data_IF_980597861045
#
_entry.id   IF_980597861045
#
_cell.length_a   1.000
_cell.length_b   1.000
_cell.length_c   1.000
_cell.angle_alpha   90.00
_cell.angle_beta   90.00
_cell.angle_gamma   90.00
#
_symmetry.space_group_name_H-M   'P 1'
#
loop_
_entity.id
_entity.type
_entity.pdbx_description
1 polymer ?
2 polymer ?
3 polymer ?
4 polymer ?
5 polymer ?
6 non-polymer ?
7 non-polymer ?
8 non-polymer ?
9 non-polymer ?
10 non-polymer ?
11 non-polymer ?
12 non-polymer ?
13 non-polymer ?
14 water ?
#
loop_
_entity_poly.entity_id
_entity_poly.type
_entity_poly.pdbx_seq_one_letter_code
_entity_poly.pdbx_strand_id
2 'polydeoxyribonucleotide' '(DC)(DG)(DG)(DC)(DA)(DT)' ?
3 'polydeoxyribonucleotide' '(DA)(DC)(DG)' ?
4 'polydeoxyribonucleotide' '(DC)(DG)(DT)(DA)(DT)' ?
5 'polydeoxyribonucleotide' '(DG)(DC)(DC)(DG)' ?
#
# COMPACT_ATOMS: atom_id res chain seq x y z
CA UNK A 9 -25.42 -13.80 -9.50
C UNK A 9 -24.03 -14.02 -10.08
N UNK A 10 -23.17 -13.01 -9.97
CA UNK A 10 -21.87 -13.05 -10.65
C UNK A 10 -20.94 -14.07 -10.00
N UNK A 11 -20.10 -14.69 -10.82
CA UNK A 11 -18.96 -15.46 -10.35
C UNK A 11 -18.14 -14.62 -9.40
N UNK A 12 -17.92 -15.08 -8.18
CA UNK A 12 -17.09 -14.28 -7.29
C UNK A 12 -16.41 -15.09 -6.21
N UNK A 13 -15.13 -15.45 -6.40
CA UNK A 13 -14.42 -16.14 -5.32
C UNK A 13 -14.26 -15.24 -4.10
N UNK A 14 -14.12 -15.89 -2.95
CA UNK A 14 -14.14 -15.19 -1.68
C UNK A 14 -12.84 -14.46 -1.37
N UNK A 15 -11.70 -14.95 -1.85
CA UNK A 15 -10.42 -14.31 -1.61
C UNK A 15 -10.05 -13.42 -2.79
N UNK A 16 -9.51 -12.23 -2.49
CA UNK A 16 -9.20 -11.30 -3.57
C UNK A 16 -8.09 -11.80 -4.48
N UNK A 17 -7.24 -12.70 -4.00
CA UNK A 17 -6.17 -13.24 -4.82
C UNK A 17 -6.64 -14.29 -5.82
N UNK A 18 -7.92 -14.65 -5.79
CA UNK A 18 -8.50 -15.63 -6.69
C UNK A 18 -9.22 -15.02 -7.89
N UNK A 19 -9.18 -13.71 -8.05
CA UNK A 19 -9.92 -13.06 -9.11
C UNK A 19 -9.12 -11.87 -9.61
N UNK A 20 -9.23 -11.56 -10.90
CA UNK A 20 -8.57 -10.36 -11.41
C UNK A 20 -9.30 -9.10 -10.98
N UNK A 21 -8.54 -8.09 -10.60
CA UNK A 21 -9.09 -6.77 -10.30
C UNK A 21 -8.29 -5.78 -11.13
N UNK A 22 -8.87 -5.25 -12.21
CA UNK A 22 -8.13 -4.35 -13.08
C UNK A 22 -8.02 -2.95 -12.48
N UNK A 23 -7.15 -2.15 -13.10
CA UNK A 23 -6.95 -0.78 -12.64
C UNK A 23 -8.22 0.04 -12.81
N UNK A 24 -8.87 -0.09 -13.97
CA UNK A 24 -10.10 0.64 -14.26
C UNK A 24 -11.25 -0.35 -14.14
N UNK A 25 -12.22 -0.01 -13.30
CA UNK A 25 -13.31 -0.93 -13.02
C UNK A 25 -14.59 -0.14 -12.82
N UNK A 26 -15.67 -0.86 -12.65
CA UNK A 26 -16.95 -0.24 -12.38
C UNK A 26 -17.11 -0.07 -10.88
N UNK A 27 -18.19 0.60 -10.51
CA UNK A 27 -18.68 0.67 -9.14
C UNK A 27 -17.78 1.51 -8.23
N UNK A 28 -17.02 2.45 -8.79
CA UNK A 28 -16.10 3.22 -7.97
C UNK A 28 -16.85 4.00 -6.89
N UNK A 29 -18.04 4.53 -7.20
CA UNK A 29 -18.79 5.25 -6.20
C UNK A 29 -19.19 4.36 -5.03
N UNK A 30 -19.72 3.17 -5.33
CA UNK A 30 -20.10 2.24 -4.26
C UNK A 30 -18.88 1.83 -3.45
N UNK A 31 -17.78 1.48 -4.13
CA UNK A 31 -16.60 1.05 -3.40
C UNK A 31 -16.04 2.18 -2.53
N UNK A 32 -16.03 3.41 -3.07
CA UNK A 32 -15.49 4.52 -2.29
C UNK A 32 -16.27 4.74 -1.00
N UNK A 33 -17.60 4.57 -1.05
CA UNK A 33 -18.41 4.71 0.16
C UNK A 33 -18.06 3.63 1.19
N UNK A 34 -17.96 2.38 0.74
CA UNK A 34 -17.55 1.30 1.64
C UNK A 34 -16.13 1.53 2.19
N UNK A 35 -15.23 2.10 1.38
CA UNK A 35 -13.88 2.36 1.86
C UNK A 35 -13.84 3.51 2.88
N UNK A 36 -14.76 4.46 2.81
CA UNK A 36 -14.88 5.44 3.89
C UNK A 36 -15.25 4.75 5.20
N UNK A 37 -16.24 3.86 5.18
CA UNK A 37 -16.60 3.14 6.40
C UNK A 37 -15.45 2.27 6.89
N UNK A 38 -14.68 1.67 5.98
CA UNK A 38 -13.52 0.88 6.39
C UNK A 38 -12.49 1.76 7.11
N UNK A 39 -12.17 2.91 6.52
CA UNK A 39 -11.21 3.83 7.13
C UNK A 39 -11.70 4.28 8.50
N UNK A 40 -12.98 4.61 8.61
CA UNK A 40 -13.54 5.05 9.88
C UNK A 40 -13.49 3.93 10.91
N UNK A 41 -13.72 2.69 10.47
CA UNK A 41 -13.58 1.56 11.39
C UNK A 41 -12.17 1.48 11.92
N UNK A 42 -11.18 1.67 11.05
CA UNK A 42 -9.80 1.68 11.51
C UNK A 42 -9.53 2.78 12.51
N UNK A 43 -10.09 3.97 12.27
CA UNK A 43 -9.88 5.09 13.19
C UNK A 43 -10.44 4.80 14.57
N UNK A 44 -11.45 3.93 14.68
CA UNK A 44 -12.01 3.53 15.98
C UNK A 44 -11.40 2.24 16.52
N UNK A 45 -10.38 1.70 15.86
CA UNK A 45 -9.65 0.55 16.36
C UNK A 45 -10.29 -0.77 16.03
N UNK A 46 -11.22 -0.80 15.07
CA UNK A 46 -11.90 -2.05 14.72
C UNK A 46 -11.32 -2.58 13.41
N UNK A 47 -10.23 -3.31 13.53
CA UNK A 47 -9.57 -3.83 12.34
C UNK A 47 -10.40 -4.89 11.63
N UNK A 48 -11.22 -5.64 12.35
CA UNK A 48 -12.08 -6.61 11.71
C UNK A 48 -13.12 -5.97 10.80
N UNK A 49 -13.80 -4.94 11.29
CA UNK A 49 -14.77 -4.21 10.46
C UNK A 49 -14.06 -3.53 9.29
N UNK A 50 -12.88 -2.96 9.51
CA UNK A 50 -12.11 -2.37 8.42
C UNK A 50 -11.91 -3.41 7.32
N UNK A 51 -11.49 -4.62 7.70
CA UNK A 51 -11.23 -5.64 6.70
C UNK A 51 -12.48 -6.00 5.92
N UNK A 52 -13.61 -6.24 6.63
CA UNK A 52 -14.82 -6.60 5.90
C UNK A 52 -15.23 -5.51 4.91
N UNK A 53 -15.20 -4.24 5.32
CA UNK A 53 -15.60 -3.18 4.39
C UNK A 53 -14.62 -3.06 3.24
N UNK A 54 -13.32 -3.24 3.50
CA UNK A 54 -12.34 -3.28 2.42
C UNK A 54 -12.62 -4.44 1.46
N UNK A 55 -12.91 -5.61 2.01
CA UNK A 55 -13.15 -6.77 1.16
C UNK A 55 -14.42 -6.60 0.32
N UNK A 56 -15.48 -6.05 0.91
CA UNK A 56 -16.70 -5.80 0.17
C UNK A 56 -16.48 -4.79 -0.96
N UNK A 57 -15.78 -3.68 -0.67
CA UNK A 57 -15.44 -2.73 -1.71
C UNK A 57 -14.67 -3.38 -2.83
N UNK A 58 -13.75 -4.29 -2.49
CA UNK A 58 -12.92 -4.91 -3.50
C UNK A 58 -13.72 -5.86 -4.38
N UNK A 59 -14.71 -6.54 -3.80
CA UNK A 59 -15.58 -7.40 -4.59
C UNK A 59 -16.24 -6.60 -5.71
N UNK A 60 -16.70 -5.38 -5.39
CA UNK A 60 -17.34 -4.57 -6.42
C UNK A 60 -16.38 -4.16 -7.53
N UNK A 61 -15.09 -3.99 -7.22
CA UNK A 61 -14.11 -3.68 -8.26
C UNK A 61 -13.88 -4.83 -9.22
N UNK A 62 -14.19 -6.05 -8.82
CA UNK A 62 -13.97 -7.22 -9.66
C UNK A 62 -15.19 -7.64 -10.46
N UNK A 63 -16.33 -6.99 -10.23
CA UNK A 63 -17.54 -7.36 -10.95
C UNK A 63 -17.44 -6.95 -12.41
N UNK A 64 -18.11 -7.70 -13.31
CA UNK A 64 -18.01 -7.39 -14.74
C UNK A 64 -18.73 -6.12 -15.15
N UNK A 65 -19.75 -5.68 -14.40
CA UNK A 65 -20.59 -4.57 -14.83
C UNK A 65 -20.99 -3.68 -13.66
N UNK A 66 -21.52 -2.49 -13.93
CA UNK A 66 -22.08 -1.65 -12.87
C UNK A 66 -23.21 -2.35 -12.12
N UNK A 67 -23.20 -2.19 -10.80
CA UNK A 67 -24.33 -2.58 -9.96
C UNK A 67 -25.35 -1.46 -10.00
N UNK A 68 -26.53 -1.76 -10.54
CA UNK A 68 -27.63 -0.81 -10.58
C UNK A 68 -28.85 -1.29 -9.81
N UNK A 69 -28.87 -2.53 -9.36
CA UNK A 69 -29.99 -3.07 -8.60
C UNK A 69 -29.48 -3.94 -7.45
N UNK A 70 -30.17 -3.85 -6.31
CA UNK A 70 -29.75 -4.56 -5.12
C UNK A 70 -29.61 -6.06 -5.35
N UNK A 71 -30.41 -6.62 -6.26
CA UNK A 71 -30.35 -8.06 -6.52
C UNK A 71 -28.98 -8.49 -7.04
N UNK A 72 -28.23 -7.59 -7.67
CA UNK A 72 -26.91 -7.95 -8.17
C UNK A 72 -25.92 -8.27 -7.05
N UNK A 73 -26.27 -8.01 -5.79
CA UNK A 73 -25.40 -8.33 -4.67
C UNK A 73 -25.65 -9.73 -4.12
N UNK A 74 -26.74 -10.37 -4.53
CA UNK A 74 -27.10 -11.66 -3.95
C UNK A 74 -25.95 -12.64 -4.10
N UNK A 75 -25.60 -13.29 -3.01
CA UNK A 75 -24.60 -14.33 -3.04
C UNK A 75 -23.16 -13.86 -3.05
N UNK A 76 -22.90 -12.56 -3.15
CA UNK A 76 -21.53 -12.10 -3.20
C UNK A 76 -20.85 -12.27 -1.83
N UNK A 77 -19.62 -12.76 -1.79
CA UNK A 77 -18.91 -12.85 -0.51
C UNK A 77 -18.68 -11.48 0.09
N UNK A 78 -18.72 -11.43 1.42
CA UNK A 78 -18.45 -10.24 2.24
C UNK A 78 -19.54 -9.20 2.21
N UNK A 79 -20.68 -9.49 1.58
CA UNK A 79 -21.86 -8.64 1.65
C UNK A 79 -22.88 -9.25 2.62
N UNK A 80 -23.04 -8.60 3.74
CA UNK A 80 -24.08 -8.92 4.69
C UNK A 80 -25.03 -7.76 4.85
N UNK A 81 -25.69 -7.70 6.01
CA UNK A 81 -26.74 -6.72 6.19
C UNK A 81 -26.20 -5.30 6.07
N UNK A 82 -25.02 -5.04 6.64
CA UNK A 82 -24.54 -3.66 6.72
C UNK A 82 -24.04 -3.17 5.36
N UNK A 83 -23.17 -3.92 4.70
CA UNK A 83 -22.65 -3.50 3.40
C UNK A 83 -23.76 -3.41 2.36
N UNK A 84 -24.73 -4.33 2.42
CA UNK A 84 -25.84 -4.29 1.48
C UNK A 84 -26.70 -3.06 1.69
N UNK A 85 -26.95 -2.68 2.95
CA UNK A 85 -27.74 -1.48 3.22
C UNK A 85 -27.07 -0.22 2.66
N UNK A 86 -25.76 -0.12 2.80
CA UNK A 86 -25.04 1.02 2.24
C UNK A 86 -25.24 1.11 0.74
N UNK A 87 -25.09 -0.02 0.04
CA UNK A 87 -25.28 -0.03 -1.40
C UNK A 87 -26.73 0.31 -1.75
N UNK A 88 -27.68 -0.25 -1.00
CA UNK A 88 -29.09 -0.01 -1.28
C UNK A 88 -29.42 1.47 -1.18
N UNK A 89 -28.96 2.13 -0.12
CA UNK A 89 -29.21 3.56 0.01
C UNK A 89 -28.57 4.36 -1.12
N UNK A 90 -27.35 3.99 -1.52
CA UNK A 90 -26.72 4.69 -2.63
C UNK A 90 -27.51 4.49 -3.92
N UNK A 91 -28.03 3.28 -4.13
CA UNK A 91 -28.80 3.03 -5.35
C UNK A 91 -30.13 3.77 -5.32
N UNK A 92 -30.78 3.81 -4.16
CA UNK A 92 -32.14 4.38 -4.08
C UNK A 92 -32.13 5.90 -3.91
N UNK A 93 -31.10 6.46 -3.27
CA UNK A 93 -31.07 7.89 -2.95
C UNK A 93 -29.84 8.62 -3.46
N UNK A 94 -28.82 7.91 -3.96
CA UNK A 94 -27.60 8.56 -4.39
C UNK A 94 -26.66 8.94 -3.27
N UNK A 95 -27.03 8.66 -2.03
CA UNK A 95 -26.27 9.04 -0.85
C UNK A 95 -26.60 8.05 0.26
N UNK A 96 -25.63 7.81 1.14
CA UNK A 96 -25.84 6.96 2.31
C UNK A 96 -25.65 7.82 3.54
N UNK A 97 -26.70 7.89 4.37
CA UNK A 97 -26.67 8.77 5.54
C UNK A 97 -25.46 8.47 6.44
N UNK A 98 -25.21 7.19 6.71
CA UNK A 98 -24.09 6.84 7.58
C UNK A 98 -22.77 7.34 7.02
N UNK A 99 -22.57 7.17 5.71
CA UNK A 99 -21.33 7.60 5.07
C UNK A 99 -21.19 9.11 5.16
N UNK A 100 -22.28 9.84 4.88
CA UNK A 100 -22.19 11.30 4.95
C UNK A 100 -21.93 11.78 6.37
N UNK A 101 -22.53 11.14 7.37
CA UNK A 101 -22.29 11.54 8.76
C UNK A 101 -20.83 11.32 9.12
N UNK A 102 -20.26 10.19 8.71
CA UNK A 102 -18.84 9.95 8.95
C UNK A 102 -17.99 10.98 8.24
N UNK A 103 -18.20 11.13 6.94
CA UNK A 103 -17.39 12.02 6.11
C UNK A 103 -17.33 13.42 6.69
N UNK A 104 -18.44 13.94 7.17
CA UNK A 104 -18.53 15.31 7.62
C UNK A 104 -18.16 15.47 9.09
N UNK A 105 -17.84 14.38 9.78
CA UNK A 105 -17.59 14.47 11.20
C UNK A 105 -16.20 15.03 11.49
N UNK A 106 -16.12 15.82 12.55
CA UNK A 106 -14.84 16.39 12.97
C UNK A 106 -13.83 15.29 13.26
N UNK A 107 -14.31 14.20 13.86
CA UNK A 107 -13.42 13.10 14.23
C UNK A 107 -12.80 12.48 13.00
N UNK A 108 -13.62 12.16 12.00
CA UNK A 108 -13.08 11.55 10.78
C UNK A 108 -12.11 12.49 10.07
N UNK A 109 -12.51 13.75 9.91
CA UNK A 109 -11.66 14.67 9.15
C UNK A 109 -10.31 14.86 9.83
N UNK A 110 -10.32 15.00 11.16
CA UNK A 110 -9.07 15.22 11.89
C UNK A 110 -8.21 13.96 11.88
N UNK A 111 -8.82 12.78 12.09
CA UNK A 111 -8.03 11.55 12.04
C UNK A 111 -7.44 11.32 10.66
N UNK A 112 -8.17 11.67 9.62
CA UNK A 112 -7.63 11.54 8.27
C UNK A 112 -6.46 12.50 8.07
N UNK A 113 -6.62 13.74 8.54
CA UNK A 113 -5.53 14.72 8.43
C UNK A 113 -4.27 14.24 9.15
N UNK A 114 -4.42 13.75 10.38
CA UNK A 114 -3.25 13.39 11.16
C UNK A 114 -2.61 12.10 10.65
N UNK A 115 -3.43 11.08 10.36
CA UNK A 115 -2.86 9.81 9.92
C UNK A 115 -2.22 9.90 8.55
N UNK A 116 -2.55 10.91 7.76
CA UNK A 116 -1.86 11.08 6.49
C UNK A 116 -0.45 11.61 6.65
N UNK A 117 -0.05 12.07 7.84
CA UNK A 117 1.30 12.55 8.06
C UNK A 117 2.23 11.35 8.19
N UNK A 118 3.36 11.43 7.50
CA UNK A 118 4.40 10.40 7.62
C UNK A 118 4.89 10.36 9.06
N UNK A 119 4.79 9.18 9.67
CA UNK A 119 5.19 9.01 11.05
C UNK A 119 4.05 8.95 12.05
N UNK A 120 2.82 9.19 11.62
CA UNK A 120 1.63 9.19 12.49
C UNK A 120 0.68 8.08 12.04
N UNK A 121 0.31 7.21 12.98
CA UNK A 121 -0.73 6.23 12.77
C UNK A 121 -1.96 6.51 13.60
N UNK A 122 -2.89 5.54 13.58
CA UNK A 122 -4.17 5.73 14.26
C UNK A 122 -3.99 6.00 15.75
N UNK A 123 -3.15 5.22 16.42
CA UNK A 123 -3.05 5.37 17.86
C UNK A 123 -2.49 6.72 18.25
N UNK A 124 -1.51 7.23 17.50
CA UNK A 124 -0.97 8.55 17.78
C UNK A 124 -1.99 9.65 17.45
N UNK A 125 -2.62 9.55 16.29
CA UNK A 125 -3.63 10.53 15.92
C UNK A 125 -4.77 10.59 16.93
N UNK A 126 -5.21 9.43 17.41
CA UNK A 126 -6.31 9.39 18.38
C UNK A 126 -5.89 10.03 19.70
N UNK A 127 -4.66 9.77 20.14
CA UNK A 127 -4.16 10.40 21.36
C UNK A 127 -4.19 11.92 21.21
N UNK A 128 -3.68 12.43 20.09
CA UNK A 128 -3.71 13.86 19.83
C UNK A 128 -5.13 14.39 19.74
N UNK A 129 -6.03 13.65 19.10
CA UNK A 129 -7.42 14.09 19.01
C UNK A 129 -8.01 14.21 20.40
N UNK A 130 -7.78 13.19 21.24
CA UNK A 130 -8.31 13.21 22.61
C UNK A 130 -7.69 14.32 23.44
N UNK A 131 -6.53 14.84 23.05
CA UNK A 131 -5.92 15.98 23.73
C UNK A 131 -6.41 17.33 23.21
N UNK A 132 -7.33 17.33 22.25
CA UNK A 132 -7.89 18.54 21.70
C UNK A 132 -7.18 19.10 20.48
N UNK A 133 -6.16 18.43 19.97
CA UNK A 133 -5.49 18.92 18.78
C UNK A 133 -6.34 18.64 17.55
N UNK A 134 -6.33 19.60 16.61
CA UNK A 134 -7.19 19.50 15.44
C UNK A 134 -6.50 19.85 14.12
N UNK A 135 -5.40 20.61 14.12
CA UNK A 135 -4.79 21.08 12.90
C UNK A 135 -3.29 20.80 12.94
N UNK A 136 -2.66 20.91 11.77
CA UNK A 136 -1.21 20.73 11.70
C UNK A 136 -0.48 21.82 12.48
N UNK A 137 -1.01 23.04 12.48
CA UNK A 137 -0.39 24.10 13.28
C UNK A 137 -0.41 23.75 14.76
N UNK A 138 -1.50 23.14 15.23
CA UNK A 138 -1.52 22.68 16.61
C UNK A 138 -0.35 21.75 16.90
N UNK A 139 0.01 20.90 15.92
CA UNK A 139 1.12 19.97 16.15
C UNK A 139 2.46 20.69 16.16
N UNK A 140 2.64 21.67 15.27
CA UNK A 140 3.89 22.41 15.23
C UNK A 140 4.12 23.18 16.53
N UNK A 141 3.05 23.66 17.17
CA UNK A 141 3.15 24.40 18.41
C UNK A 141 3.56 23.53 19.59
N UNK A 142 3.54 22.21 19.45
CA UNK A 142 3.89 21.29 20.53
C UNK A 142 4.90 20.27 20.04
N UNK A 143 6.10 20.73 19.66
CA UNK A 143 7.09 19.83 19.05
C UNK A 143 7.63 18.78 20.00
N UNK A 144 7.41 18.94 21.31
CA UNK A 144 7.81 17.90 22.25
C UNK A 144 7.00 16.62 22.05
N UNK A 145 5.87 16.70 21.38
CA UNK A 145 5.05 15.53 21.12
C UNK A 145 5.50 14.73 19.90
N UNK A 146 6.54 15.17 19.18
CA UNK A 146 6.86 14.63 17.87
C UNK A 146 8.17 13.85 17.85
N UNK A 147 8.15 12.69 17.19
CA UNK A 147 9.34 11.96 16.84
C UNK A 147 10.06 12.63 15.67
N UNK A 148 11.31 12.24 15.47
CA UNK A 148 12.06 12.78 14.33
C UNK A 148 11.39 12.42 13.01
N UNK A 149 10.84 11.21 12.93
CA UNK A 149 10.10 10.81 11.74
C UNK A 149 8.90 11.73 11.51
N UNK A 150 8.15 12.02 12.57
CA UNK A 150 6.99 12.89 12.46
C UNK A 150 7.38 14.31 12.10
N UNK A 151 8.50 14.76 12.64
CA UNK A 151 8.97 16.11 12.30
C UNK A 151 9.23 16.22 10.80
N UNK A 152 9.84 15.19 10.21
CA UNK A 152 10.08 15.20 8.78
C UNK A 152 8.78 15.15 8.02
N UNK A 153 7.83 14.32 8.46
CA UNK A 153 6.54 14.28 7.80
C UNK A 153 5.82 15.62 7.83
N UNK A 154 5.90 16.32 8.96
CA UNK A 154 5.21 17.60 9.07
C UNK A 154 5.92 18.66 8.26
N UNK A 155 7.27 18.65 8.30
CA UNK A 155 8.06 19.67 7.58
C UNK A 155 7.87 19.59 6.07
N UNK A 156 7.64 18.39 5.54
CA UNK A 156 7.49 18.18 4.11
C UNK A 156 6.05 17.83 3.72
N UNK A 157 5.09 18.14 4.58
CA UNK A 157 3.73 17.66 4.38
C UNK A 157 3.12 18.16 3.06
N UNK A 158 3.34 19.42 2.71
CA UNK A 158 2.74 19.94 1.50
C UNK A 158 3.22 19.15 0.28
N UNK A 159 4.53 18.97 0.13
CA UNK A 159 5.04 18.18 -0.99
C UNK A 159 4.56 16.73 -0.91
N UNK A 160 4.53 16.16 0.29
CA UNK A 160 4.16 14.75 0.40
C UNK A 160 2.69 14.54 0.12
N UNK A 161 1.87 15.58 0.16
CA UNK A 161 0.47 15.46 -0.23
C UNK A 161 0.28 15.60 -1.74
N UNK A 162 1.31 16.01 -2.46
CA UNK A 162 1.22 16.19 -3.90
C UNK A 162 1.42 14.84 -4.55
N UNK A 163 0.48 14.35 -5.36
CA UNK A 163 0.66 13.02 -5.94
C UNK A 163 1.96 12.89 -6.71
N UNK A 164 2.62 11.76 -6.54
CA UNK A 164 3.78 11.41 -7.33
C UNK A 164 3.31 10.90 -8.69
N UNK A 165 3.93 11.38 -9.75
CA UNK A 165 3.57 11.05 -11.12
C UNK A 165 4.66 10.26 -11.82
N UNK A 166 4.33 9.70 -12.99
CA UNK A 166 5.28 8.84 -13.70
C UNK A 166 6.56 9.57 -14.11
N UNK A 167 6.47 10.87 -14.42
CA UNK A 167 7.68 11.62 -14.72
C UNK A 167 8.63 11.63 -13.52
N UNK A 168 8.07 11.73 -12.31
CA UNK A 168 8.89 11.67 -11.09
C UNK A 168 9.52 10.29 -10.93
N UNK A 169 8.74 9.24 -11.18
CA UNK A 169 9.24 7.86 -11.10
C UNK A 169 10.46 7.68 -11.98
N UNK A 170 10.36 8.11 -13.24
CA UNK A 170 11.46 7.89 -14.17
C UNK A 170 12.73 8.62 -13.74
N UNK A 171 12.60 9.85 -13.25
CA UNK A 171 13.76 10.61 -12.77
C UNK A 171 14.34 9.93 -11.54
N UNK A 172 13.49 9.50 -10.63
CA UNK A 172 13.98 8.86 -9.41
C UNK A 172 14.65 7.53 -9.72
N UNK A 173 14.08 6.76 -10.65
CA UNK A 173 14.71 5.48 -10.96
C UNK A 173 16.12 5.70 -11.49
N UNK A 174 16.32 6.73 -12.31
CA UNK A 174 17.65 7.00 -12.84
C UNK A 174 18.65 7.30 -11.73
N UNK A 175 18.27 8.14 -10.77
CA UNK A 175 19.22 8.47 -9.71
C UNK A 175 19.46 7.29 -8.78
N UNK A 176 18.42 6.47 -8.53
CA UNK A 176 18.61 5.27 -7.73
C UNK A 176 19.51 4.28 -8.45
N UNK A 177 19.28 4.08 -9.76
CA UNK A 177 20.15 3.20 -10.54
C UNK A 177 21.58 3.69 -10.55
N UNK A 178 21.80 5.00 -10.58
CA UNK A 178 23.17 5.51 -10.56
C UNK A 178 23.85 5.19 -9.22
N UNK A 179 23.16 5.44 -8.11
CA UNK A 179 23.73 5.16 -6.79
C UNK A 179 23.97 3.68 -6.59
N UNK A 180 23.01 2.84 -7.00
CA UNK A 180 23.16 1.41 -6.86
C UNK A 180 24.32 0.90 -7.69
N UNK A 181 24.49 1.40 -8.91
CA UNK A 181 25.60 0.95 -9.75
C UNK A 181 26.95 1.37 -9.19
N UNK A 182 27.00 2.53 -8.56
CA UNK A 182 28.23 2.96 -7.90
C UNK A 182 28.50 2.10 -6.68
N UNK A 183 27.46 1.61 -6.02
CA UNK A 183 27.63 0.87 -4.77
C UNK A 183 27.95 -0.60 -5.02
N UNK A 184 27.49 -1.17 -6.11
CA UNK A 184 27.71 -2.60 -6.32
C UNK A 184 27.51 -2.88 -7.82
N UNK A 185 28.58 -3.07 -8.58
CA UNK A 185 28.40 -3.36 -10.01
C UNK A 185 27.57 -4.62 -10.16
N UNK A 186 26.65 -4.57 -11.13
CA UNK A 186 25.77 -5.67 -11.44
C UNK A 186 24.46 -5.67 -10.67
N UNK A 187 24.33 -4.81 -9.67
CA UNK A 187 23.05 -4.77 -8.95
C UNK A 187 21.98 -4.14 -9.82
N UNK A 188 20.74 -4.56 -9.60
CA UNK A 188 19.61 -4.11 -10.39
C UNK A 188 18.57 -3.43 -9.50
N UNK A 189 17.76 -2.60 -10.16
CA UNK A 189 16.69 -1.84 -9.54
C UNK A 189 15.41 -2.15 -10.29
N UNK A 190 14.38 -2.56 -9.56
CA UNK A 190 13.08 -2.90 -10.13
C UNK A 190 12.02 -2.00 -9.50
N UNK A 191 11.24 -1.32 -10.32
CA UNK A 191 10.11 -0.56 -9.84
C UNK A 191 9.02 -1.50 -9.38
N UNK A 192 8.53 -1.29 -8.16
CA UNK A 192 7.46 -2.09 -7.59
C UNK A 192 6.31 -1.20 -7.15
N UNK A 193 5.51 -1.62 -6.18
CA UNK A 193 4.39 -0.83 -5.76
C UNK A 193 3.32 -0.59 -6.83
N UNK A 194 2.53 0.45 -6.59
CA UNK A 194 1.39 0.75 -7.44
C UNK A 194 1.78 1.06 -8.87
N UNK A 195 2.93 1.70 -9.07
CA UNK A 195 3.34 1.98 -10.44
C UNK A 195 3.55 0.71 -11.25
N UNK A 196 4.02 -0.37 -10.62
CA UNK A 196 4.16 -1.63 -11.37
C UNK A 196 2.80 -2.23 -11.74
N UNK A 197 1.74 -1.95 -10.97
CA UNK A 197 0.39 -2.42 -11.26
C UNK A 197 -0.30 -1.57 -12.30
N UNK A 198 0.35 -0.51 -12.75
CA UNK A 198 -0.25 0.38 -13.75
C UNK A 198 -0.79 1.68 -13.22
N UNK A 199 -0.74 1.93 -11.92
CA UNK A 199 -1.25 3.18 -11.39
C UNK A 199 -0.49 4.35 -11.99
N UNK A 200 -1.19 5.48 -12.13
CA UNK A 200 -0.59 6.67 -12.70
C UNK A 200 -0.12 7.65 -11.64
N UNK A 201 -0.43 7.40 -10.37
CA UNK A 201 0.07 8.24 -9.29
C UNK A 201 0.24 7.40 -8.03
N UNK A 202 0.92 7.97 -7.04
CA UNK A 202 1.11 7.29 -5.78
C UNK A 202 1.52 8.31 -4.75
N UNK A 203 1.57 7.87 -3.49
CA UNK A 203 2.09 8.74 -2.45
C UNK A 203 3.59 8.60 -2.30
N UNK A 204 4.17 7.62 -3.01
CA UNK A 204 5.59 7.31 -2.94
C UNK A 204 6.00 6.55 -4.19
N UNK A 205 7.29 6.24 -4.30
CA UNK A 205 7.82 5.32 -5.29
C UNK A 205 8.53 4.21 -4.55
N UNK A 206 8.30 2.96 -4.97
CA UNK A 206 8.89 1.78 -4.34
C UNK A 206 9.86 1.11 -5.30
N UNK A 207 11.08 0.83 -4.81
CA UNK A 207 12.11 0.15 -5.60
C UNK A 207 12.65 -1.07 -4.86
N UNK A 208 12.88 -2.15 -5.62
CA UNK A 208 13.44 -3.39 -5.10
C UNK A 208 14.79 -3.62 -5.75
N UNK A 209 15.82 -3.84 -4.93
CA UNK A 209 17.20 -3.90 -5.36
C UNK A 209 17.74 -5.29 -5.06
N UNK A 210 18.43 -5.90 -6.01
CA UNK A 210 19.06 -7.20 -5.76
C UNK A 210 20.32 -7.28 -6.59
N UNK A 211 20.98 -8.44 -6.54
CA UNK A 211 22.17 -8.73 -7.34
C UNK A 211 22.06 -10.20 -7.74
N UNK A 212 22.48 -10.56 -8.97
CA UNK A 212 22.29 -11.95 -9.40
C UNK A 212 23.11 -12.98 -8.65
N UNK A 213 24.17 -12.58 -7.93
CA UNK A 213 25.01 -13.50 -7.17
C UNK A 213 24.62 -13.42 -5.70
N UNK A 214 24.01 -14.49 -5.19
CA UNK A 214 23.56 -14.54 -3.80
C UNK A 214 24.67 -14.13 -2.84
N UNK A 215 24.34 -13.19 -1.94
CA UNK A 215 25.25 -12.72 -0.93
C UNK A 215 25.94 -11.41 -1.28
N UNK A 216 26.06 -11.10 -2.57
CA UNK A 216 26.76 -9.87 -2.95
C UNK A 216 26.03 -8.64 -2.45
N UNK A 217 24.73 -8.76 -2.23
CA UNK A 217 23.90 -7.63 -1.83
C UNK A 217 23.98 -7.33 -0.34
N UNK A 218 24.68 -8.15 0.43
CA UNK A 218 24.84 -7.89 1.85
C UNK A 218 25.47 -6.52 2.04
N UNK A 219 24.90 -5.73 2.94
CA UNK A 219 25.45 -4.42 3.24
C UNK A 219 25.21 -3.35 2.19
N UNK A 220 24.35 -3.61 1.22
CA UNK A 220 24.21 -2.69 0.09
C UNK A 220 23.46 -1.42 0.49
N UNK A 221 22.42 -1.52 1.30
CA UNK A 221 21.57 -0.35 1.44
C UNK A 221 22.30 0.83 2.10
N UNK A 222 23.12 0.63 3.15
CA UNK A 222 23.86 1.78 3.67
C UNK A 222 24.76 2.43 2.63
N UNK A 223 25.37 1.64 1.74
CA UNK A 223 26.23 2.21 0.70
C UNK A 223 25.42 3.04 -0.30
N UNK A 224 24.24 2.55 -0.68
CA UNK A 224 23.35 3.32 -1.55
C UNK A 224 22.94 4.63 -0.88
N UNK A 225 22.56 4.56 0.39
CA UNK A 225 22.10 5.75 1.09
C UNK A 225 23.20 6.79 1.19
N UNK A 226 24.42 6.35 1.52
CA UNK A 226 25.52 7.29 1.59
C UNK A 226 25.76 7.99 0.27
N UNK A 227 25.66 7.26 -0.84
CA UNK A 227 25.90 7.86 -2.15
C UNK A 227 24.77 8.82 -2.55
N UNK A 228 23.52 8.48 -2.22
CA UNK A 228 22.45 9.42 -2.47
C UNK A 228 22.60 10.67 -1.60
N UNK A 229 22.96 10.48 -0.32
CA UNK A 229 23.14 11.63 0.55
C UNK A 229 24.23 12.54 0.02
N UNK A 230 25.27 11.96 -0.59
CA UNK A 230 26.39 12.78 -1.06
C UNK A 230 26.03 13.57 -2.31
N UNK A 231 25.09 13.09 -3.10
CA UNK A 231 24.54 13.85 -4.21
C UNK A 231 23.52 14.90 -3.77
N UNK A 232 23.31 15.07 -2.47
CA UNK A 232 22.31 15.99 -1.95
C UNK A 232 20.88 15.57 -2.19
N UNK A 233 20.62 14.28 -2.34
CA UNK A 233 19.29 13.80 -2.72
C UNK A 233 18.42 13.40 -1.54
N UNK A 234 18.92 13.39 -0.31
CA UNK A 234 18.21 12.82 0.83
C UNK A 234 17.85 13.94 1.81
N UNK A 235 16.54 14.13 2.05
CA UNK A 235 16.06 15.05 3.07
C UNK A 235 15.85 14.37 4.41
N UNK A 236 15.45 13.11 4.39
CA UNK A 236 15.19 12.38 5.61
C UNK A 236 15.51 10.92 5.35
N UNK A 237 16.21 10.28 6.33
CA UNK A 237 16.27 8.83 6.33
C UNK A 237 16.21 8.34 7.77
N UNK A 238 15.81 7.09 7.95
CA UNK A 238 15.52 6.53 9.27
C UNK A 238 16.72 6.54 10.20
N UNK A 239 17.92 6.65 9.65
CA UNK A 239 19.14 6.69 10.45
C UNK A 239 19.78 8.07 10.32
N UNK A 259 20.65 -2.76 7.39
CA UNK A 259 19.19 -2.78 7.25
C UNK A 259 18.80 -3.18 5.82
N UNK A 260 17.54 -3.58 5.61
CA UNK A 260 17.08 -3.98 4.30
C UNK A 260 15.92 -3.18 3.73
N UNK A 261 15.35 -2.25 4.50
CA UNK A 261 14.31 -1.37 4.02
C UNK A 261 14.61 0.05 4.46
N UNK A 262 14.42 1.01 3.56
CA UNK A 262 14.70 2.41 3.84
C UNK A 262 13.51 3.24 3.38
N UNK A 263 12.86 3.93 4.33
CA UNK A 263 11.70 4.75 4.09
C UNK A 263 12.22 6.17 4.16
N UNK A 264 12.46 6.79 3.02
CA UNK A 264 13.12 8.06 3.06
C UNK A 264 12.37 9.11 2.27
N UNK A 265 12.85 10.34 2.37
CA UNK A 265 12.30 11.46 1.63
C UNK A 265 13.43 12.00 0.79
N UNK A 266 13.24 12.03 -0.53
CA UNK A 266 14.22 12.55 -1.46
C UNK A 266 13.94 14.00 -1.78
N UNK A 267 15.05 14.70 -2.04
CA UNK A 267 15.00 16.05 -2.64
C UNK A 267 15.09 15.86 -4.15
N UNK A 268 13.95 15.79 -4.81
CA UNK A 268 13.92 15.48 -6.23
C UNK A 268 14.07 16.76 -7.06
N UNK A 269 15.14 16.90 -7.85
CA UNK A 269 15.27 18.11 -8.69
C UNK A 269 14.09 18.27 -9.63
N UNK A 270 13.65 19.52 -9.77
CA UNK A 270 12.63 19.96 -10.69
C UNK A 270 13.24 21.14 -11.41
N UNK A 271 12.65 21.59 -12.51
CA UNK A 271 13.24 22.73 -13.24
C UNK A 271 13.31 23.97 -12.35
N UNK A 272 14.54 24.44 -12.08
CA UNK A 272 14.76 25.59 -11.24
C UNK A 272 14.55 25.36 -9.75
N UNK A 273 14.22 24.14 -9.35
CA UNK A 273 13.84 23.96 -7.95
C UNK A 273 13.87 22.48 -7.57
N UNK A 274 13.01 22.09 -6.61
CA UNK A 274 12.98 20.72 -6.13
C UNK A 274 11.67 20.48 -5.37
N UNK A 275 11.33 19.20 -5.18
CA UNK A 275 10.20 18.82 -4.36
C UNK A 275 10.56 17.57 -3.58
N UNK A 276 10.03 17.48 -2.36
CA UNK A 276 10.23 16.29 -1.55
C UNK A 276 9.35 15.16 -2.05
N UNK A 277 9.91 13.95 -2.12
CA UNK A 277 9.17 12.77 -2.54
C UNK A 277 9.53 11.61 -1.63
N UNK A 278 8.52 10.89 -1.13
CA UNK A 278 8.74 9.66 -0.39
C UNK A 278 9.20 8.55 -1.31
N UNK A 279 10.27 7.87 -0.93
CA UNK A 279 10.83 6.76 -1.69
C UNK A 279 11.09 5.62 -0.72
N UNK A 280 10.70 4.42 -1.09
CA UNK A 280 11.01 3.23 -0.34
C UNK A 280 12.02 2.41 -1.12
N UNK A 281 13.10 2.03 -0.47
CA UNK A 281 14.13 1.19 -1.06
C UNK A 281 14.19 -0.10 -0.25
N UNK A 282 14.11 -1.23 -0.94
CA UNK A 282 14.21 -2.52 -0.29
C UNK A 282 15.29 -3.33 -1.01
N UNK A 283 16.12 -4.01 -0.23
CA UNK A 283 17.12 -4.95 -0.75
C UNK A 283 16.67 -6.36 -0.41
N UNK A 284 16.79 -7.27 -1.40
CA UNK A 284 16.56 -8.69 -1.18
C UNK A 284 17.67 -9.49 -1.83
N UNK A 285 18.10 -10.60 -1.22
CA UNK A 285 18.93 -11.56 -1.95
C UNK A 285 18.13 -12.17 -3.10
N UNK A 286 18.84 -12.57 -4.14
CA UNK A 286 18.14 -13.02 -5.34
C UNK A 286 17.25 -14.24 -5.06
N UNK A 287 17.64 -15.11 -4.11
CA UNK A 287 16.78 -16.23 -3.75
C UNK A 287 15.41 -15.77 -3.27
N UNK A 288 15.32 -14.59 -2.67
CA UNK A 288 14.06 -14.08 -2.15
C UNK A 288 13.37 -13.12 -3.11
N UNK A 289 14.03 -12.75 -4.21
CA UNK A 289 13.51 -11.70 -5.08
C UNK A 289 12.07 -11.93 -5.52
N UNK A 290 11.68 -13.11 -5.96
CA UNK A 290 10.28 -13.27 -6.40
C UNK A 290 9.29 -13.01 -5.29
N UNK A 291 9.63 -13.41 -4.06
CA UNK A 291 8.75 -13.15 -2.91
C UNK A 291 8.68 -11.67 -2.59
N UNK A 292 9.82 -10.98 -2.66
CA UNK A 292 9.82 -9.56 -2.36
C UNK A 292 9.11 -8.78 -3.45
N UNK A 293 9.29 -9.21 -4.71
CA UNK A 293 8.61 -8.56 -5.83
C UNK A 293 7.11 -8.72 -5.67
N UNK A 294 6.67 -9.93 -5.34
CA UNK A 294 5.24 -10.18 -5.15
C UNK A 294 4.69 -9.33 -4.02
N UNK A 295 5.36 -9.34 -2.86
CA UNK A 295 4.85 -8.59 -1.73
C UNK A 295 4.79 -7.11 -2.00
N UNK A 296 5.88 -6.55 -2.53
CA UNK A 296 5.99 -5.11 -2.71
C UNK A 296 5.20 -4.58 -3.91
N UNK A 297 4.70 -5.47 -4.77
CA UNK A 297 3.84 -5.03 -5.87
C UNK A 297 2.39 -4.89 -5.45
N UNK A 298 1.97 -5.57 -4.38
CA UNK A 298 0.65 -5.30 -3.84
C UNK A 298 -0.47 -5.83 -4.71
N UNK A 299 -1.65 -5.22 -4.60
CA UNK A 299 -1.99 -4.18 -3.64
C UNK A 299 -1.89 -4.70 -2.20
N UNK A 300 -2.03 -3.78 -1.24
CA UNK A 300 -2.01 -4.18 0.16
C UNK A 300 -3.08 -5.22 0.45
N UNK A 301 -4.32 -4.98 0.01
CA UNK A 301 -5.36 -5.97 0.26
C UNK A 301 -5.07 -7.28 -0.47
N UNK A 302 -4.59 -7.19 -1.71
CA UNK A 302 -4.26 -8.40 -2.45
C UNK A 302 -3.28 -9.27 -1.66
N UNK A 303 -2.26 -8.64 -1.08
CA UNK A 303 -1.25 -9.42 -0.38
C UNK A 303 -1.77 -9.97 0.95
N UNK A 304 -2.55 -9.21 1.69
CA UNK A 304 -3.16 -9.75 2.90
C UNK A 304 -4.01 -10.97 2.55
N UNK A 305 -4.76 -10.87 1.47
CA UNK A 305 -5.65 -11.96 1.07
C UNK A 305 -4.86 -13.15 0.58
N UNK A 306 -3.77 -12.92 -0.16
CA UNK A 306 -2.90 -13.98 -0.61
C UNK A 306 -2.27 -14.72 0.56
N UNK A 307 -1.82 -13.98 1.58
CA UNK A 307 -1.19 -14.60 2.74
C UNK A 307 -2.22 -15.37 3.55
N UNK A 308 -3.43 -14.80 3.65
CA UNK A 308 -4.51 -15.52 4.34
C UNK A 308 -4.85 -16.82 3.60
N UNK A 309 -4.96 -16.74 2.28
CA UNK A 309 -5.21 -17.93 1.48
C UNK A 309 -4.13 -18.97 1.69
N UNK A 310 -2.87 -18.53 1.62
CA UNK A 310 -1.74 -19.45 1.77
C UNK A 310 -1.83 -20.21 3.09
N UNK A 311 -2.06 -19.51 4.19
CA UNK A 311 -2.06 -20.18 5.49
C UNK A 311 -3.32 -21.02 5.68
N UNK A 312 -4.49 -20.43 5.37
CA UNK A 312 -5.75 -21.09 5.71
C UNK A 312 -6.06 -22.22 4.75
N UNK A 313 -5.84 -22.00 3.45
CA UNK A 313 -6.19 -23.00 2.46
C UNK A 313 -5.05 -23.97 2.12
N UNK A 314 -3.79 -23.56 2.28
CA UNK A 314 -2.68 -24.43 1.92
C UNK A 314 -1.75 -24.79 3.08
N UNK A 315 -1.93 -24.20 4.26
CA UNK A 315 -1.06 -24.48 5.39
C UNK A 315 0.35 -23.97 5.26
N UNK A 316 0.59 -23.01 4.36
CA UNK A 316 1.92 -22.48 4.11
C UNK A 316 1.96 -21.02 4.53
N UNK A 317 3.11 -20.56 4.99
CA UNK A 317 3.25 -19.21 5.54
C UNK A 317 4.02 -18.34 4.55
N UNK A 318 3.39 -17.26 4.08
CA UNK A 318 3.96 -16.42 3.03
C UNK A 318 4.30 -15.03 3.53
N UNK A 319 5.49 -14.54 3.16
CA UNK A 319 5.83 -13.13 3.30
C UNK A 319 6.82 -12.74 2.21
N UNK A 320 7.44 -11.57 2.33
CA UNK A 320 8.31 -11.05 1.30
C UNK A 320 9.67 -11.74 1.30
N UNK A 321 9.91 -12.68 2.24
CA UNK A 321 11.16 -13.44 2.29
C UNK A 321 11.02 -14.86 1.78
N UNK A 322 9.81 -15.40 1.71
CA UNK A 322 9.67 -16.80 1.37
C UNK A 322 8.28 -17.34 1.63
N UNK A 323 8.14 -18.63 1.30
CA UNK A 323 6.92 -19.40 1.46
C UNK A 323 7.33 -20.65 2.23
N UNK A 324 6.90 -20.74 3.48
CA UNK A 324 7.43 -21.71 4.44
C UNK A 324 6.41 -22.81 4.71
N UNK A 325 6.85 -24.07 4.65
CA UNK A 325 6.03 -25.20 5.04
C UNK A 325 6.37 -25.55 6.48
N UNK A 326 5.51 -25.23 7.45
CA UNK A 326 5.87 -25.42 8.86
C UNK A 326 5.86 -26.88 9.30
N UNK A 327 5.34 -27.80 8.50
CA UNK A 327 5.38 -29.21 8.86
C UNK A 327 6.69 -29.85 8.43
N UNK A 328 7.09 -29.65 7.16
CA UNK A 328 8.40 -30.09 6.68
C UNK A 328 9.53 -29.14 7.09
N UNK A 329 9.22 -27.94 7.56
CA UNK A 329 10.23 -26.96 7.96
C UNK A 329 11.16 -26.60 6.80
N UNK A 330 10.58 -26.35 5.63
CA UNK A 330 11.32 -26.05 4.43
C UNK A 330 10.73 -24.82 3.76
N UNK A 331 11.56 -24.15 2.97
CA UNK A 331 11.17 -23.01 2.16
C UNK A 331 11.05 -23.44 0.71
N UNK A 332 10.02 -22.94 0.04
CA UNK A 332 9.80 -23.19 -1.39
C UNK A 332 10.77 -22.34 -2.20
N UNK A 333 11.53 -22.97 -3.08
CA UNK A 333 12.45 -22.27 -3.95
C UNK A 333 11.67 -21.82 -5.18
N UNK A 334 11.63 -20.51 -5.40
CA UNK A 334 10.91 -19.93 -6.51
C UNK A 334 11.86 -19.10 -7.34
N UNK A 335 11.63 -19.11 -8.66
CA UNK A 335 12.36 -18.26 -9.58
C UNK A 335 11.51 -17.11 -10.13
N UNK A 336 10.19 -17.16 -9.94
CA UNK A 336 9.30 -16.15 -10.48
C UNK A 336 8.06 -16.05 -9.62
N UNK A 337 7.32 -14.94 -9.79
CA UNK A 337 6.00 -14.83 -9.19
C UNK A 337 5.08 -15.96 -9.66
N UNK A 338 5.17 -16.32 -10.94
CA UNK A 338 4.36 -17.41 -11.47
C UNK A 338 4.58 -18.68 -10.66
N UNK A 339 5.84 -18.97 -10.29
CA UNK A 339 6.11 -20.18 -9.50
C UNK A 339 5.33 -20.16 -8.19
N UNK A 340 5.24 -18.99 -7.55
CA UNK A 340 4.56 -18.88 -6.27
C UNK A 340 3.06 -19.10 -6.42
N UNK A 341 2.43 -18.43 -7.39
CA UNK A 341 1.01 -18.66 -7.66
C UNK A 341 0.74 -20.14 -7.92
N UNK A 342 1.59 -20.76 -8.75
CA UNK A 342 1.33 -22.16 -9.09
C UNK A 342 1.44 -23.06 -7.87
N UNK A 343 2.43 -22.83 -7.01
CA UNK A 343 2.61 -23.66 -5.83
C UNK A 343 1.44 -23.52 -4.86
N UNK A 344 0.75 -22.38 -4.87
CA UNK A 344 -0.42 -22.15 -4.04
C UNK A 344 -1.71 -22.61 -4.70
N UNK A 345 -1.66 -23.14 -5.93
CA UNK A 345 -2.88 -23.57 -6.60
C UNK A 345 -3.73 -22.46 -7.14
N UNK A 346 -3.13 -21.31 -7.42
CA UNK A 346 -3.86 -20.14 -7.90
C UNK A 346 -3.48 -19.88 -9.35
N UNK A 347 -4.47 -19.45 -10.13
CA UNK A 347 -4.20 -18.96 -11.47
C UNK A 347 -3.38 -17.69 -11.37
N UNK A 348 -2.36 -17.58 -12.22
CA UNK A 348 -1.48 -16.43 -12.20
C UNK A 348 -2.24 -15.17 -12.58
N UNK A 349 -1.98 -14.08 -11.85
CA UNK A 349 -2.50 -12.77 -12.19
C UNK A 349 -1.33 -11.83 -12.42
N UNK A 350 -1.25 -11.15 -13.56
CA UNK A 350 -0.18 -10.16 -13.74
C UNK A 350 -0.40 -8.98 -12.82
N UNK A 351 0.61 -8.12 -12.62
CA UNK A 351 0.46 -7.02 -11.67
C UNK A 351 -0.74 -6.13 -11.89
N UNK A 352 -1.06 -5.84 -13.15
CA UNK A 352 -2.19 -4.97 -13.45
C UNK A 352 -3.54 -5.62 -13.16
N UNK A 353 -3.56 -6.87 -12.71
CA UNK A 353 -4.79 -7.51 -12.26
C UNK A 353 -4.79 -7.78 -10.76
N UNK A 354 -3.89 -7.11 -10.01
CA UNK A 354 -3.79 -7.26 -8.57
C UNK A 354 -4.25 -6.01 -7.83
N UNK A 355 -5.13 -5.21 -8.44
CA UNK A 355 -5.58 -3.93 -7.87
C UNK A 355 -6.76 -4.09 -6.93
N UNK A 356 -6.70 -5.09 -6.06
CA UNK A 356 -7.79 -5.35 -5.13
C UNK A 356 -7.88 -4.23 -4.11
X LIG F 1 6.18 2.71 -0.58
X LIG G 1 6.06 2.66 -0.56
X LIG H 1 3.79 2.84 -3.19
X LIG I 1 0.80 8.13 8.54
X LIG J 1 -4.05 5.66 -11.06
X LIG K 1 1.02 1.24 -3.57
X LIG K 1 0.43 -0.12 -3.62
X LIG K 1 0.76 1.91 -2.29
X LIG K 1 0.30 2.01 -4.60
X LIG K 1 2.47 1.35 -3.84
X LIG L 1 2.44 1.30 -3.85
X LIG L 1 0.93 1.35 -3.73
X LIG L 1 0.25 1.77 -5.01
X LIG L 1 0.34 0.10 -3.11
X LIG L 1 0.64 2.53 -2.67
X LIG L 1 0.94 4.11 -2.83
X LIG L 1 0.49 4.46 -4.23
X LIG L 1 0.14 4.78 -1.76
X LIG L 1 2.43 4.24 -2.64
X LIG M 1 -16.16 -1.52 -19.82
X LIG M 1 -15.14 -0.83 -20.51
X LIG M 1 -17.49 -0.91 -20.23
X LIG M 1 -18.56 -1.52 -19.55
X LIG M 1 -19.79 -0.98 -19.90
X LIG M 1 -20.91 -1.76 -19.19
X LIG M 1 -21.86 -0.84 -18.75
X LIG N 1 -1.18 6.23 23.15
X LIG N 1 -2.13 5.21 23.20
X LIG N 1 -3.12 5.43 24.35
X LIG N 1 -3.05 6.74 24.85
X LIG N 1 -3.06 8.11 26.81
X LIG N 1 -3.63 6.87 26.12
X LIG N 1 -3.90 9.20 26.55
X LIG N 1 -4.26 11.57 26.47
X LIG N 1 -3.31 10.43 26.83
X LIG N 1 -5.53 11.37 27.07
X LIG N 1 -7.81 12.07 27.38
X LIG N 1 -6.43 12.39 26.77
X LIG N 1 -8.38 10.92 26.80
X LIG O 1 14.42 -17.54 4.13
X LIG O 1 15.47 -18.27 4.72
X LIG O 1 13.93 -16.48 5.11
X LIG O 1 15.01 -15.68 5.49
X LIG O 1 14.67 -14.35 5.83
X LIG O 1 15.94 -13.61 6.24
X LIG O 1 16.36 -12.78 5.18
X LIG P 1 13.96 -17.97 -0.13
X LIG P 1 12.74 -17.93 0.58
X LIG P 1 14.32 -19.45 -0.28
X LIG P 1 14.95 -19.69 -1.48
X LIG P 1 15.20 -19.73 0.95
X LIG P 1 15.38 -21.14 1.02
#
# INVERSE_FOLDING_TARGET
GSAAAPLSPAWMPAYACQRPTPLTHHNTGLSEALEILAEAAGFEGSEGRLLTFCRAASVLKALPSPVTTLSQLQGLPHFGEHSSRVVQELLEHGVCEEVERVRRSERYQTMKLFTQIFGVGVKTADRWYREGLRTLDDLREQPQKLTQQQKAGLQHHQDLSTPVLRSDVDALQQVVEEAVGQALPGATVTLTGGFRRGKLQGHDVDFLITHPKEGQEAGLLPRVMCRLQDQGLILYHQHQHSCCESPTRLAQQSHMDAFERSFCIFRLPQPGSWKAVRVDLVVAPVSQFPFALLGWTGSKLFQRELRRFSRKEKGLWLNSHGLFDPEQKTFFQAASEEDIFRHLGLEYLPPEQRNA
MG MG
NA NA
MG MG
NA NA
CL CL
SO4 S O1 O2 O3 O4
PPV O11 P1 O21 O31 OPP P2 O12 O22 O32
PEG C1 O1 C2 O2 C3 C4 O4
1PE OH2 C12 C22 OH3 C13 C23 OH4 C14 C24 OH5 C15 C25 OH6
PEG C1 O1 C2 O2 C3 C4 O4
GOL C1 O1 C2 O2 C3 O3
#
